data_IF_925926019813
#
_entry.id   IF_925926019813
#
_cell.length_a   1.000
_cell.length_b   1.000
_cell.length_c   1.000
_cell.angle_alpha   90.00
_cell.angle_beta   90.00
_cell.angle_gamma   90.00
#
_symmetry.space_group_name_H-M   'P 1'
#
loop_
_entity.id
_entity.type
_entity.pdbx_description
1 polymer ?
#
# COMPACT_ATOMS: atom_id res chain seq x y z
N UNK A 1 5.69 -55.85 21.04
CA UNK A 1 5.76 -55.08 21.75
C UNK A 1 5.34 -53.44 20.57
N UNK A 2 4.44 -52.82 20.91
CA UNK A 2 4.12 -52.07 19.86
C UNK A 2 5.12 -51.13 19.32
N UNK A 3 5.33 -50.47 17.97
CA UNK A 3 6.04 -49.48 18.13
C UNK A 3 5.24 -48.11 18.42
N UNK A 4 5.94 -47.46 18.87
CA UNK A 4 5.36 -45.89 19.28
C UNK A 4 5.82 -44.68 18.08
N UNK A 5 4.97 -44.47 17.14
CA UNK A 5 4.80 -43.92 16.52
C UNK A 5 4.97 -42.10 17.24
N UNK A 6 6.17 -41.65 17.79
CA UNK A 6 6.46 -40.56 17.55
C UNK A 6 5.88 -39.24 16.75
N UNK A 7 4.70 -39.12 16.69
CA UNK A 7 3.94 -38.03 15.88
C UNK A 7 4.91 -36.86 16.41
N UNK A 8 5.86 -36.22 15.53
CA UNK A 8 6.37 -34.77 15.89
C UNK A 8 4.93 -33.84 15.94
N UNK A 9 4.74 -33.37 17.28
CA UNK A 9 3.53 -32.33 17.18
C UNK A 9 3.86 -30.91 17.02
N UNK A 10 4.63 -30.61 15.59
CA UNK A 10 4.41 -29.52 15.37
C UNK A 10 3.96 -28.08 16.19
N UNK A 11 4.37 -27.43 17.20
CA UNK A 11 3.89 -26.60 18.23
C UNK A 11 3.59 -25.30 17.21
N UNK A 12 2.03 -25.53 17.02
CA UNK A 12 1.42 -24.14 16.32
C UNK A 12 1.65 -23.17 16.85
N UNK A 13 2.19 -21.93 16.60
CA UNK A 13 2.53 -20.58 17.18
C UNK A 13 0.78 -20.32 16.79
N UNK A 14 -0.15 -20.18 18.21
CA UNK A 14 -1.25 -19.38 18.38
C UNK A 14 -1.07 -17.79 18.22
N UNK A 15 -2.18 -17.37 17.38
CA UNK A 15 -2.01 -16.04 17.15
C UNK A 15 -1.85 -15.05 18.48
N UNK A 16 -0.96 -15.20 19.32
CA UNK A 16 -0.97 -14.54 20.81
C UNK A 16 0.29 -13.15 20.84
N UNK A 17 -0.88 -12.36 20.68
CA UNK A 17 0.38 -10.36 20.31
C UNK A 17 0.12 -9.80 21.76
N UNK A 18 1.13 -10.00 22.58
CA UNK A 18 0.95 -9.41 23.72
C UNK A 18 1.91 -8.46 23.93
N UNK A 19 2.03 -7.06 23.32
CA UNK A 19 3.04 -6.24 23.44
C UNK A 19 4.22 -6.20 24.85
N UNK A 20 5.81 -6.44 24.54
CA UNK A 20 6.84 -6.51 25.51
C UNK A 20 7.81 -4.65 25.88
N UNK A 21 8.21 -4.67 26.66
CA UNK A 21 9.23 -3.51 26.71
C UNK A 21 10.21 -3.80 25.79
N UNK A 22 10.21 -2.80 24.65
CA UNK A 22 11.40 -2.82 23.98
C UNK A 22 11.91 -3.86 22.41
N UNK A 23 12.64 -4.44 22.13
CA UNK A 23 12.75 -5.22 20.61
C UNK A 23 11.92 -6.78 21.23
N UNK A 24 10.76 -6.85 20.54
CA UNK A 24 10.22 -8.18 20.48
C UNK A 24 9.93 -8.90 18.96
N UNK A 25 9.55 -9.92 19.50
CA UNK A 25 9.43 -10.93 18.16
C UNK A 25 7.59 -11.39 18.50
N UNK A 26 7.13 -11.51 17.41
CA UNK A 26 5.57 -12.17 17.37
C UNK A 26 5.75 -12.72 15.93
N UNK A 27 4.65 -14.04 16.47
CA UNK A 27 4.40 -15.53 15.14
C UNK A 27 2.99 -14.82 15.54
N UNK A 28 2.19 -14.76 14.91
CA UNK A 28 0.80 -15.05 14.20
C UNK A 28 0.09 -16.23 13.02
N UNK A 29 0.61 -17.94 13.37
CA UNK A 29 0.54 -18.72 12.38
C UNK A 29 -1.25 -19.29 12.27
N UNK A 30 -1.84 -19.55 13.18
CA UNK A 30 -2.76 -19.96 13.30
C UNK A 30 -3.58 -18.82 14.70
N UNK A 31 -5.17 -19.39 14.24
CA UNK A 31 -6.28 -18.26 15.34
C UNK A 31 -6.30 -17.48 15.39
N UNK A 32 -6.81 -16.17 16.08
CA UNK A 32 -6.98 -15.33 16.03
C UNK A 32 -6.24 -14.69 17.78
N UNK A 33 -5.74 -13.16 17.53
CA UNK A 33 -5.50 -12.11 18.44
C UNK A 33 -6.48 -12.07 19.27
N UNK A 34 -6.69 -11.61 20.30
CA UNK A 34 -7.44 -11.11 20.98
C UNK A 34 -7.65 -9.59 20.86
N UNK A 35 -6.42 -8.88 20.98
CA UNK A 35 -6.35 -7.89 20.12
C UNK A 35 -5.09 -7.34 19.25
N UNK A 36 -5.02 -6.13 18.82
CA UNK A 36 -4.03 -6.09 18.06
C UNK A 36 -2.46 -5.83 18.49
N UNK A 37 -1.75 -5.14 17.73
CA UNK A 37 -0.39 -4.94 18.57
C UNK A 37 -0.18 -3.06 18.78
N UNK A 38 -0.07 -2.63 19.56
CA UNK A 38 -0.29 -1.17 19.59
C UNK A 38 0.77 -0.80 20.44
N UNK A 39 1.20 0.27 20.89
CA UNK A 39 2.24 0.72 21.68
C UNK A 39 3.43 -0.42 21.68
N UNK A 40 4.55 -0.50 20.41
CA UNK A 40 5.22 -1.04 20.51
C UNK A 40 6.20 0.02 20.68
N UNK A 41 7.79 -0.42 21.34
CA UNK A 41 8.75 0.23 21.92
C UNK A 41 9.86 -0.45 21.24
N UNK A 42 10.75 0.11 20.17
CA UNK A 42 11.81 0.03 19.24
C UNK A 42 11.10 -1.03 18.31
N UNK A 43 12.66 -1.23 17.80
CA UNK A 43 12.08 -2.06 16.41
C UNK A 43 11.64 -3.48 16.53
N UNK A 44 10.66 -3.74 16.23
CA UNK A 44 9.49 -5.30 16.58
C UNK A 44 9.54 -5.97 15.39
N UNK A 45 9.57 -6.99 15.89
CA UNK A 45 9.35 -8.27 14.68
C UNK A 45 7.90 -8.97 14.23
N UNK A 46 6.77 -8.84 13.41
CA UNK A 46 5.74 -9.55 13.63
C UNK A 46 5.66 -10.53 12.47
N UNK A 47 5.80 -12.04 12.33
CA UNK A 47 6.45 -12.74 11.43
C UNK A 47 4.39 -13.46 11.15
N UNK A 48 4.23 -13.46 10.24
CA UNK A 48 2.93 -14.11 9.59
C UNK A 48 3.44 -15.53 8.71
N UNK A 49 4.12 -16.84 9.56
CA UNK A 49 4.54 -17.36 7.99
C UNK A 49 3.60 -18.43 7.16
N UNK A 50 3.79 -18.28 5.89
CA UNK A 50 3.10 -18.98 4.83
C UNK A 50 2.39 -20.63 5.14
N UNK A 51 1.17 -21.03 4.82
CA UNK A 51 0.23 -21.62 5.27
C UNK A 51 -0.40 -21.53 6.32
N UNK A 52 -0.01 -20.28 7.44
CA UNK A 52 -1.30 -19.57 8.62
C UNK A 52 -2.20 -19.52 7.90
N UNK A 53 -3.06 -19.61 8.97
CA UNK A 53 -4.65 -18.88 9.06
C UNK A 53 -4.74 -17.70 10.28
N UNK A 54 -3.77 -17.32 10.77
CA UNK A 54 -3.60 -16.07 11.92
C UNK A 54 -4.47 -15.05 11.11
N UNK A 55 -5.23 -14.62 11.99
CA UNK A 55 -5.70 -13.48 12.15
C UNK A 55 -5.61 -12.68 13.27
N UNK A 56 -4.97 -11.10 12.77
CA UNK A 56 -4.75 -10.28 13.79
C UNK A 56 -6.23 -9.01 13.99
N UNK A 57 -6.74 -9.88 15.62
CA UNK A 57 -8.03 -9.07 15.71
C UNK A 57 -7.63 -7.51 16.61
N UNK A 58 -7.64 -6.47 15.46
CA UNK A 58 -7.25 -5.07 15.82
C UNK A 58 -6.38 -4.23 14.90
N UNK A 59 -5.97 -3.04 15.58
CA UNK A 59 -5.04 -2.45 14.73
C UNK A 59 -3.93 -2.35 14.74
N UNK A 60 -3.02 -2.22 13.90
CA UNK A 60 -1.48 -2.79 13.65
C UNK A 60 -0.66 -1.33 13.99
N UNK A 61 -0.34 -0.73 15.36
CA UNK A 61 0.48 0.80 15.26
C UNK A 61 1.55 0.92 15.79
N UNK A 62 3.01 1.16 15.16
CA UNK A 62 3.64 1.44 15.21
C UNK A 62 4.13 3.11 15.30
N UNK A 63 5.19 3.46 16.15
CA UNK A 63 5.41 4.56 16.04
C UNK A 63 6.72 4.69 15.85
N UNK A 64 7.87 3.56 15.49
CA UNK A 64 9.00 2.83 15.14
C UNK A 64 9.32 1.54 14.08
N UNK A 65 10.26 1.20 14.20
CA UNK A 65 10.61 0.67 13.08
C UNK A 65 9.66 -1.13 13.20
N UNK A 66 8.73 -1.18 12.71
CA UNK A 66 7.66 -2.49 13.05
C UNK A 66 8.32 -3.50 11.49
N UNK A 67 9.06 -4.12 11.50
CA UNK A 67 9.17 -5.12 10.61
C UNK A 67 8.17 -6.60 10.29
N UNK A 68 7.26 -6.30 9.61
CA UNK A 68 6.41 -7.84 9.25
C UNK A 68 7.12 -8.43 8.72
N UNK A 69 7.44 -9.95 8.87
CA UNK A 69 8.15 -10.70 8.02
C UNK A 69 6.97 -11.77 7.92
N UNK A 70 6.76 -12.31 6.64
CA UNK A 70 6.38 -13.17 6.09
C UNK A 70 6.74 -14.00 5.08
N UNK A 71 7.49 -15.27 5.94
CA UNK A 71 8.65 -15.66 5.38
C UNK A 71 9.83 -15.11 5.11
N UNK A 72 10.66 -16.62 6.10
CA UNK A 72 12.12 -16.56 6.44
C UNK A 72 12.98 -17.96 5.78
N UNK A 73 13.88 -17.99 5.66
CA UNK A 73 15.10 -16.89 5.91
C UNK A 73 15.77 -16.30 4.98
N UNK A 74 16.48 -15.16 5.10
CA UNK A 74 17.84 -14.77 4.43
C UNK A 74 17.35 -13.47 3.48
N UNK A 75 16.85 -12.47 3.75
CA UNK A 75 17.34 -10.90 3.39
C UNK A 75 16.60 -9.80 3.86
N UNK A 76 16.66 -9.86 5.55
CA UNK A 76 17.02 -8.29 6.63
C UNK A 76 18.31 -8.11 6.72
N UNK A 77 19.46 -7.92 6.39
CA UNK A 77 20.75 -7.86 7.26
C UNK A 77 20.10 -5.62 7.40
N UNK A 78 20.83 -5.55 8.59
CA UNK A 78 21.05 -3.91 9.24
C UNK A 78 20.08 -3.26 9.34
N UNK A 79 19.67 -2.93 10.54
CA UNK A 79 19.03 -1.84 11.44
C UNK A 79 18.99 -0.63 10.27
N UNK A 80 18.00 -0.48 9.91
CA UNK A 80 17.98 0.93 9.01
C UNK A 80 17.39 1.67 9.71
N UNK A 81 17.41 3.31 10.17
CA UNK A 81 16.20 4.26 10.63
C UNK A 81 15.00 4.07 10.06
N UNK A 82 14.88 3.03 9.29
CA UNK A 82 13.27 3.23 8.91
C UNK A 82 12.01 1.91 9.14
N UNK A 83 11.11 2.25 9.48
CA UNK A 83 9.73 1.46 9.25
C UNK A 83 9.48 -0.02 8.14
N UNK A 84 10.30 -0.81 8.44
CA UNK A 84 10.43 -1.55 6.58
C UNK A 84 9.18 -2.67 7.35
N UNK A 85 7.85 -2.20 7.02
CA UNK A 85 6.32 -3.63 6.77
C UNK A 85 6.41 -4.20 5.43
N UNK A 86 6.61 -5.21 5.56
CA UNK A 86 6.37 -6.47 4.51
C UNK A 86 6.19 -7.34 4.65
N UNK A 87 4.90 -7.50 3.80
CA UNK A 87 3.68 -8.31 3.93
C UNK A 87 3.19 -8.90 2.48
N UNK A 88 4.02 -10.30 2.49
CA UNK A 88 3.77 -11.35 1.74
C UNK A 88 2.64 -12.25 1.41
N UNK A 89 1.91 -12.36 1.18
CA UNK A 89 0.98 -13.40 1.44
C UNK A 89 0.68 -14.39 0.27
N UNK A 90 1.11 -15.40 -0.17
CA UNK A 90 0.61 -16.59 -0.93
C UNK A 90 -0.61 -17.22 -0.75
N UNK A 91 -1.28 -17.06 -0.31
CA UNK A 91 -2.40 -17.72 0.09
C UNK A 91 -3.29 -17.72 1.89
N UNK A 92 -2.85 -16.68 2.27
CA UNK A 92 -3.68 -16.23 3.71
C UNK A 92 -4.43 -15.16 3.30
N UNK A 93 -5.99 -15.76 4.37
CA UNK A 93 -7.10 -14.14 4.46
C UNK A 93 -6.77 -13.74 5.43
N UNK A 94 -5.09 -13.25 5.67
CA UNK A 94 -5.18 -12.72 7.20
C UNK A 94 -6.00 -11.60 6.84
N UNK A 95 -7.10 -11.42 7.62
CA UNK A 95 -7.66 -9.71 8.06
C UNK A 95 -6.79 -9.02 8.67
N UNK A 96 -5.91 -8.10 9.04
CA UNK A 96 -5.90 -6.76 9.84
C UNK A 96 -6.22 -5.91 9.69
N UNK A 97 -6.48 -5.21 10.50
CA UNK A 97 -7.37 -4.22 10.91
C UNK A 97 -6.85 -3.05 10.46
N UNK A 98 -6.80 -1.57 10.78
CA UNK A 98 -5.96 -1.17 10.21
C UNK A 98 -4.20 -0.78 10.51
N UNK A 99 -3.97 -0.42 9.73
CA UNK A 99 -2.01 -0.53 10.27
C UNK A 99 -1.47 1.16 9.81
N UNK A 100 -0.94 1.50 11.02
CA UNK A 100 -0.46 2.92 10.78
C UNK A 100 0.96 2.65 11.23
N UNK A 101 1.78 3.57 10.85
CA UNK A 101 3.11 3.59 10.67
C UNK A 101 3.96 4.62 11.37
N UNK A 102 2.88 5.80 11.46
CA UNK A 102 3.36 7.12 12.88
C UNK A 102 4.39 8.28 11.94
N UNK A 103 5.47 9.01 12.52
CA UNK A 103 6.40 9.23 12.37
C UNK A 103 7.43 8.39 11.71
N UNK A 104 8.55 9.23 10.58
CA UNK A 104 9.76 8.92 10.30
C UNK A 104 9.57 8.48 8.51
N UNK A 105 10.87 7.89 7.90
CA UNK A 105 10.63 7.22 6.60
C UNK A 105 10.13 5.76 6.81
N UNK A 106 9.15 5.29 6.14
CA UNK A 106 8.20 4.05 5.97
C UNK A 106 8.39 3.47 4.81
N UNK A 107 8.63 2.38 4.99
CA UNK A 107 8.74 1.41 3.68
C UNK A 107 7.32 0.07 3.59
N UNK A 108 6.65 0.41 3.05
CA UNK A 108 5.95 -0.72 2.97
C UNK A 108 5.84 -1.63 1.31
N UNK A 109 5.68 -2.88 1.79
CA UNK A 109 5.36 -3.65 1.00
C UNK A 109 4.68 -4.65 1.00
N UNK A 110 3.49 -4.66 0.04
CA UNK A 110 2.72 -6.01 0.27
C UNK A 110 2.64 -6.79 -1.86
N UNK A 111 2.57 -8.02 -1.04
CA UNK A 111 2.37 -8.64 -2.41
C UNK A 111 1.17 -9.75 -2.57
N UNK A 112 -0.07 -9.78 -1.32
CA UNK A 112 -0.88 -10.62 -1.85
C UNK A 112 -1.85 -10.25 -0.08
N UNK A 113 -2.46 -10.69 0.16
CA UNK A 113 -3.86 -11.09 1.66
C UNK A 113 -4.57 -9.74 1.73
N UNK A 114 -4.62 -9.23 3.11
CA UNK A 114 -5.99 -8.70 2.95
C UNK A 114 -5.86 -7.54 4.28
N UNK A 115 -5.93 -6.14 4.20
CA UNK A 115 -5.81 -5.36 5.12
C UNK A 115 -6.71 -4.43 5.03
N UNK A 116 -7.38 -3.82 5.94
CA UNK A 116 -8.40 -3.06 6.13
C UNK A 116 -8.24 -1.69 5.79
N UNK A 117 -7.00 -0.52 6.01
CA UNK A 117 -6.59 0.78 5.55
C UNK A 117 -5.05 0.70 6.36
N UNK A 118 -4.28 1.45 5.49
CA UNK A 118 -3.10 1.73 5.35
C UNK A 118 -2.77 3.14 5.92
N UNK A 119 -2.21 3.71 6.61
CA UNK A 119 -2.00 5.30 7.11
C UNK A 119 -0.32 4.98 7.51
N UNK A 120 1.04 5.93 6.31
CA UNK A 120 1.86 5.40 6.71
C UNK A 120 2.59 7.02 7.90
N UNK A 121 2.12 8.00 7.31
CA UNK A 121 1.87 9.05 8.19
C UNK A 121 3.04 10.45 7.62
N UNK A 122 3.86 10.80 8.67
CA UNK A 122 4.69 12.05 8.31
C UNK A 122 6.22 11.25 7.88
N UNK A 123 7.03 11.46 6.88
CA UNK A 123 8.07 11.09 6.30
C UNK A 123 7.57 11.16 4.97
N UNK A 124 9.45 10.66 4.28
CA UNK A 124 9.05 10.34 2.82
C UNK A 124 8.89 9.00 2.58
N UNK A 125 7.86 8.42 2.99
CA UNK A 125 7.32 7.00 2.41
C UNK A 125 7.53 6.54 0.89
N UNK A 126 7.99 5.04 0.97
CA UNK A 126 7.85 4.25 -0.10
C UNK A 126 6.66 3.02 0.34
N UNK A 127 5.80 2.77 -0.99
CA UNK A 127 4.85 2.16 -0.91
C UNK A 127 5.34 1.02 -2.34
N UNK A 128 4.71 -0.13 -2.22
CA UNK A 128 5.13 -1.10 -3.16
C UNK A 128 4.06 -2.14 -3.13
N UNK A 129 2.91 -2.32 -3.74
CA UNK A 129 1.73 -3.37 -3.90
C UNK A 129 1.96 -3.68 -5.04
N UNK A 130 2.32 -5.22 -5.23
CA UNK A 130 2.23 -6.90 -6.06
C UNK A 130 1.26 -7.27 -6.10
N UNK A 131 0.20 -7.42 -5.79
CA UNK A 131 -0.95 -8.39 -5.22
C UNK A 131 -1.43 -7.87 -3.79
N UNK A 132 -2.80 -8.46 -3.32
CA UNK A 132 -3.50 -8.57 -2.30
C UNK A 132 -4.56 -7.44 -2.23
N UNK A 133 -5.10 -7.12 -0.90
CA UNK A 133 -6.02 -6.07 -0.69
C UNK A 133 -5.84 -5.04 0.38
N UNK A 134 -6.25 -3.77 0.01
CA UNK A 134 -6.07 -2.88 1.11
C UNK A 134 -7.59 -2.37 0.78
N UNK A 135 -8.69 -3.07 1.60
CA UNK A 135 -10.13 -2.56 1.40
C UNK A 135 -10.67 -1.19 1.38
N UNK A 136 -10.08 -0.48 2.59
CA UNK A 136 -10.13 1.35 2.64
C UNK A 136 -9.39 1.68 1.90
N UNK A 137 -8.51 3.31 2.60
CA UNK A 137 -7.93 3.57 2.35
C UNK A 137 -6.07 3.17 2.16
N UNK A 138 -5.34 3.72 1.27
CA UNK A 138 -3.99 4.19 1.32
C UNK A 138 -4.03 5.55 1.50
N UNK A 139 -3.47 6.03 3.08
CA UNK A 139 -3.44 7.44 2.94
C UNK A 139 -1.76 7.89 3.87
N UNK A 140 -1.69 8.98 3.34
CA UNK A 140 -0.49 9.65 4.09
C UNK A 140 1.01 9.33 3.42
N UNK A 141 1.10 8.66 2.16
CA UNK A 141 2.15 7.99 1.13
C UNK A 141 2.73 9.24 0.28
N UNK A 142 3.99 9.30 -0.14
CA UNK A 142 4.89 10.23 -0.89
C UNK A 142 5.13 9.30 -2.04
N UNK A 143 5.91 8.26 -2.33
CA UNK A 143 6.10 7.65 -3.21
C UNK A 143 5.95 6.15 -3.48
N UNK A 144 4.50 5.91 -4.04
CA UNK A 144 3.93 4.53 -4.82
C UNK A 144 3.99 4.29 -5.35
N UNK A 145 3.87 2.70 -5.56
CA UNK A 145 4.25 1.90 -6.55
C UNK A 145 3.37 0.84 -6.76
N UNK A 146 1.96 0.52 -7.75
CA UNK A 146 0.98 -0.52 -7.19
C UNK A 146 1.23 -1.03 -9.07
N UNK A 147 1.59 -2.41 -8.86
CA UNK A 147 1.90 -3.33 -10.34
C UNK A 147 1.07 -4.20 -10.36
N UNK A 148 -0.06 -4.69 -9.10
CA UNK A 148 -1.06 -5.45 -8.80
C UNK A 148 -2.13 -5.22 -7.72
N UNK A 149 -2.61 -5.55 -7.75
CA UNK A 149 -3.80 -5.78 -6.23
C UNK A 149 -4.36 -4.69 -6.34
N UNK A 150 -5.78 -4.67 -5.25
CA UNK A 150 -6.59 -3.89 -4.88
C UNK A 150 -7.03 -2.85 -3.84
N UNK A 151 -7.23 -1.67 -4.04
CA UNK A 151 -7.00 -0.90 -3.04
C UNK A 151 -8.44 0.04 -2.87
N UNK A 152 -9.13 0.13 -1.96
CA UNK A 152 -10.48 1.10 -2.30
C UNK A 152 -10.49 2.47 -2.40
N UNK A 153 -9.29 3.29 -1.68
CA UNK A 153 -8.87 4.80 -2.27
C UNK A 153 -7.59 5.19 -1.77
N UNK A 154 -6.82 6.01 -2.82
CA UNK A 154 -5.39 6.21 -2.01
C UNK A 154 -5.75 7.88 -2.00
N UNK A 155 -5.24 8.68 -0.56
CA UNK A 155 -5.28 9.78 -0.37
C UNK A 155 -3.52 9.98 0.04
N UNK A 156 -2.60 10.33 -0.47
CA UNK A 156 -0.96 10.53 -0.87
C UNK A 156 -1.23 12.28 -0.08
N UNK A 157 -1.81 13.05 0.64
CA UNK A 157 -2.36 14.30 1.26
C UNK A 157 -1.13 15.41 0.90
N UNK A 158 -0.69 16.01 1.52
CA UNK A 158 -0.05 17.48 1.38
C UNK A 158 1.72 17.40 1.21
N UNK A 159 1.98 16.63 0.19
CA UNK A 159 3.50 16.92 -0.43
C UNK A 159 3.83 16.66 -1.78
N UNK A 160 4.80 16.54 -2.23
CA UNK A 160 5.69 16.25 -3.38
C UNK A 160 5.32 14.74 -3.52
N UNK A 161 4.12 14.02 -4.02
CA UNK A 161 3.87 12.77 -3.99
C UNK A 161 4.11 12.03 -5.64
N UNK A 162 4.55 10.72 -5.46
CA UNK A 162 4.69 10.19 -7.14
C UNK A 162 3.75 9.08 -6.68
N UNK A 163 2.95 8.79 -7.61
CA UNK A 163 2.47 7.75 -7.30
C UNK A 163 2.34 7.30 -9.48
N UNK A 164 2.97 5.68 -9.07
CA UNK A 164 3.31 5.23 -10.42
C UNK A 164 2.50 3.66 -10.31
N UNK A 165 1.21 3.39 -11.35
CA UNK A 165 0.44 2.44 -11.43
C UNK A 165 0.94 1.93 -12.60
N UNK A 166 1.18 0.74 -12.94
CA UNK A 166 1.22 -0.10 -14.14
C UNK A 166 0.11 -1.58 -13.61
N UNK A 167 -0.55 -1.65 -13.04
CA UNK A 167 -1.15 -2.47 -13.15
C UNK A 167 -2.46 -2.62 -11.58
N UNK A 168 -3.07 -3.72 -11.43
CA UNK A 168 -3.78 -3.64 -10.41
C UNK A 168 -5.44 -2.82 -10.98
N UNK A 169 -5.67 -2.42 -9.56
CA UNK A 169 -7.56 -1.44 -9.42
C UNK A 169 -7.26 -0.37 -7.98
N UNK A 170 -7.82 0.47 -8.40
CA UNK A 170 -8.12 1.38 -7.63
C UNK A 170 -9.80 1.52 -7.69
N UNK A 171 -10.71 1.21 -6.62
CA UNK A 171 -12.17 1.12 -6.39
C UNK A 171 -12.49 2.89 -6.48
N UNK A 172 -11.72 3.32 -5.74
CA UNK A 172 -12.69 4.87 -5.71
C UNK A 172 -11.06 5.25 -6.61
N UNK A 173 -11.21 6.68 -5.90
CA UNK A 173 -10.06 7.80 -6.06
C UNK A 173 -8.94 7.81 -5.77
N UNK A 174 -7.96 8.32 -6.45
CA UNK A 174 -6.47 8.48 -6.44
C UNK A 174 -6.57 10.21 -6.33
N UNK A 175 -6.13 10.19 -5.20
CA UNK A 175 -5.77 12.26 -4.24
C UNK A 175 -4.92 12.83 -4.24
N UNK A 176 -3.64 13.30 -4.87
CA UNK A 176 -2.98 14.16 -4.06
C UNK A 176 -3.29 15.23 -3.87
N UNK A 177 -2.43 16.19 -2.70
CA UNK A 177 -2.98 17.43 -2.62
C UNK A 177 -1.83 18.12 -3.02
N UNK A 178 -1.49 19.45 -1.80
CA UNK A 178 -0.78 20.88 -2.37
C UNK A 178 0.37 20.05 -3.04
N UNK A 179 1.01 20.49 -3.50
CA UNK A 179 2.49 20.10 -3.88
C UNK A 179 2.45 20.12 -5.39
N UNK A 180 4.24 19.71 -5.59
CA UNK A 180 4.68 18.81 -7.49
C UNK A 180 4.18 17.87 -7.36
N UNK A 181 2.89 17.52 -7.51
CA UNK A 181 2.43 16.12 -7.61
C UNK A 181 3.16 15.40 -9.05
N UNK A 182 3.25 14.07 -9.02
CA UNK A 182 3.17 13.09 -10.94
C UNK A 182 2.62 11.76 -10.36
N UNK A 183 1.48 11.95 -11.28
CA UNK A 183 0.85 10.59 -11.37
C UNK A 183 1.32 9.69 -12.91
N UNK A 184 1.58 8.64 -12.46
CA UNK A 184 1.87 7.45 -13.65
C UNK A 184 0.84 6.84 -13.40
N UNK A 185 -0.23 6.60 -14.54
CA UNK A 185 -1.24 4.87 -14.90
C UNK A 185 -0.74 4.44 -16.50
N UNK A 186 0.30 3.81 -16.18
CA UNK A 186 0.46 2.72 -17.50
C UNK A 186 -0.18 1.46 -17.90
N UNK A 187 -0.74 0.81 -16.73
CA UNK A 187 -1.78 0.05 -16.45
C UNK A 187 -2.60 0.12 -15.36
N UNK A 188 -3.75 -1.12 -15.95
CA UNK A 188 -4.58 -1.84 -14.76
C UNK A 188 -6.04 -0.40 -14.65
N UNK A 189 -6.48 0.15 -13.49
CA UNK A 189 -8.14 0.40 -13.67
C UNK A 189 -8.45 1.35 -12.44
N UNK A 190 -8.22 3.08 -12.90
CA UNK A 190 -9.08 4.00 -11.64
C UNK A 190 -10.69 3.70 -11.55
N UNK A 191 -11.59 3.27 -10.35
CA UNK A 191 -12.98 3.35 -10.42
C UNK A 191 -13.40 4.89 -9.99
N UNK A 192 -12.16 5.48 -9.71
CA UNK A 192 -13.25 7.05 -9.48
C UNK A 192 -11.65 8.00 -10.23
N UNK A 193 -11.87 9.47 -9.72
CA UNK A 193 -10.97 10.70 -10.31
C UNK A 193 -9.65 10.51 -9.91
N UNK A 194 -8.72 10.77 -10.73
CA UNK A 194 -7.45 11.24 -10.32
C UNK A 194 -7.78 13.24 -10.11
N UNK A 195 -6.94 13.31 -9.03
CA UNK A 195 -7.04 14.85 -8.33
C UNK A 195 -5.92 15.13 -7.72
N UNK A 196 -5.39 15.84 -8.31
CA UNK A 196 -3.79 16.69 -7.63
C UNK A 196 -3.49 17.93 -7.07
N UNK A 197 -4.44 18.47 -7.15
CA UNK A 197 -5.43 19.78 -6.17
C UNK A 197 -4.41 20.98 -6.65
N UNK A 198 -3.20 21.13 -6.12
CA UNK A 198 -2.45 22.46 -6.54
C UNK A 198 -1.30 22.43 -6.30
N UNK A 199 -0.59 23.15 -7.31
CA UNK A 199 0.96 23.11 -7.73
C UNK A 199 1.10 22.95 -8.98
N UNK A 200 2.67 22.67 -9.35
CA UNK A 200 2.59 22.41 -10.88
C UNK A 200 2.87 21.13 -10.91
N UNK A 201 1.82 20.17 -11.53
CA UNK A 201 1.44 18.62 -11.35
C UNK A 201 1.63 17.97 -12.47
N UNK A 202 2.17 17.08 -12.64
CA UNK A 202 2.43 15.56 -13.45
C UNK A 202 1.15 14.84 -13.46
N UNK A 203 0.36 15.12 -14.76
CA UNK A 203 -0.42 13.42 -15.00
C UNK A 203 -0.06 12.70 -16.19
N UNK A 204 0.32 10.94 -16.56
CA UNK A 204 0.46 10.64 -17.40
C UNK A 204 -0.35 8.82 -17.57
N UNK A 205 -1.07 8.75 -18.48
CA UNK A 205 -1.75 7.73 -18.66
C UNK A 205 -1.63 7.42 -20.12
N UNK A 206 -1.63 5.69 -19.85
CA UNK A 206 -0.93 4.75 -20.81
C UNK A 206 -1.76 3.74 -20.42
N UNK A 207 -2.56 2.96 -21.67
CA UNK A 207 -3.03 1.39 -21.72
C UNK A 207 -3.97 1.44 -20.17
N UNK A 208 -4.47 2.20 -19.84
CA UNK A 208 -5.18 2.09 -18.31
C UNK A 208 -6.67 2.72 -18.49
N UNK A 209 -7.61 2.18 -17.59
CA UNK A 209 -8.89 3.09 -17.47
C UNK A 209 -8.89 3.83 -16.02
N UNK A 210 -9.84 4.83 -16.58
CA UNK A 210 -10.11 5.78 -15.32
C UNK A 210 -11.72 5.95 -15.70
N UNK A 211 -12.39 5.38 -15.09
CA UNK A 211 -13.76 5.97 -15.59
C UNK A 211 -14.14 7.30 -14.77
N UNK A 212 -13.48 8.29 -13.81
CA UNK A 212 -13.74 9.82 -13.39
C UNK A 212 -13.01 10.67 -14.04
N UNK A 213 -13.29 11.46 -13.63
CA UNK A 213 -12.50 12.85 -14.13
C UNK A 213 -11.02 12.58 -13.64
N UNK A 214 -10.20 13.42 -14.40
CA UNK A 214 -8.78 14.18 -13.80
C UNK A 214 -8.87 15.80 -13.74
N UNK A 215 -8.57 15.75 -12.12
CA UNK A 215 -8.28 17.67 -12.18
C UNK A 215 -7.22 17.85 -11.63
N UNK A 216 -6.59 18.45 -12.37
CA UNK A 216 -5.29 19.39 -12.05
C UNK A 216 -5.55 20.65 -11.09
N UNK A 217 -6.38 21.75 -11.14
CA UNK A 217 -6.80 22.58 -10.34
C UNK A 217 -6.06 23.42 -10.68
N UNK A 218 -4.99 24.38 -9.82
CA UNK A 218 -4.40 25.00 -9.82
C UNK A 218 -2.67 25.18 -10.30
N UNK A 219 -2.06 25.62 -10.97
CA UNK A 219 -0.80 25.58 -11.28
C UNK A 219 -0.43 25.70 -12.39
N UNK A 220 0.71 25.31 -12.78
CA UNK A 220 1.30 24.88 -14.72
C UNK A 220 1.55 23.20 -14.65
N UNK A 221 0.25 23.14 -15.18
CA UNK A 221 0.26 21.80 -14.79
C UNK A 221 0.53 20.54 -16.77
N UNK A 222 0.80 19.52 -16.26
CA UNK A 222 1.42 18.92 -17.53
C UNK A 222 0.31 17.63 -17.60
N UNK A 223 -0.38 17.46 -18.54
CA UNK A 223 -1.01 16.29 -18.95
C UNK A 223 -0.57 15.44 -19.74
N UNK A 224 -0.52 13.87 -20.13
CA UNK A 224 0.10 13.05 -21.25
C UNK A 224 -0.65 11.99 -21.11
N UNK A 225 -1.69 12.04 -22.28
CA UNK A 225 -2.35 10.82 -22.74
C UNK A 225 -1.47 10.13 -23.77
N UNK A 226 -0.91 9.13 -23.31
CA UNK A 226 0.07 8.60 -24.28
C UNK A 226 -0.43 6.89 -25.20
N UNK A 227 -0.68 6.52 -25.56
CA UNK A 227 -0.42 5.05 -26.70
C UNK A 227 -1.98 4.23 -26.11
N UNK A 228 -2.63 4.73 -25.80
CA UNK A 228 -3.89 4.24 -25.63
C UNK A 228 -4.48 4.27 -24.36
N UNK A 229 -5.91 3.60 -23.95
CA UNK A 229 -6.25 3.54 -22.23
C UNK A 229 -7.91 4.56 -22.38
N UNK A 230 -8.38 4.48 -21.48
CA UNK A 230 -9.96 5.35 -21.82
C UNK A 230 -9.74 5.95 -20.55
N UNK A 231 -10.14 7.00 -20.62
CA UNK A 231 -10.42 8.45 -19.66
C UNK A 231 -12.04 8.31 -19.87
N UNK A 232 -12.91 8.00 -18.79
CA UNK A 232 -14.57 8.08 -19.23
C UNK A 232 -15.46 9.68 -19.05
N UNK A 233 -14.53 10.60 -18.70
CA UNK A 233 -15.03 11.55 -18.13
C UNK A 233 -13.76 12.66 -18.48
N UNK A 234 -14.22 14.08 -18.03
CA UNK A 234 -14.02 15.12 -18.19
C UNK A 234 -11.95 15.16 -17.81
N UNK A 235 -11.25 16.22 -18.24
CA UNK A 235 -9.37 16.17 -18.15
C UNK A 235 -9.70 17.86 -17.74
N UNK A 236 -9.76 18.01 -16.45
CA UNK A 236 -10.04 19.37 -16.00
C UNK A 236 -8.52 19.87 -15.95
N UNK A 237 -7.98 20.91 -16.52
CA UNK A 237 -6.52 21.28 -16.30
C UNK A 237 -6.61 22.18 -15.14
N UNK A 238 -7.42 23.20 -15.42
CA UNK A 238 -7.97 24.80 -14.49
C UNK A 238 -7.26 25.99 -14.50
N UNK A 239 -6.82 26.46 -13.55
CA UNK A 239 -5.95 27.73 -13.64
C UNK A 239 -4.35 27.54 -13.68
N UNK A 240 -3.95 28.39 -14.77
CA UNK A 240 -2.41 28.23 -14.73
C UNK A 240 -1.76 28.12 -16.43
N UNK A 241 -0.74 28.01 -16.65
CA UNK A 241 0.01 27.53 -18.10
C UNK A 241 -0.02 26.18 -18.30
N UNK A 242 -1.04 25.87 -18.64
CA UNK A 242 -1.22 23.95 -18.28
C UNK A 242 -0.74 23.72 -20.14
N UNK A 243 0.09 22.41 -19.75
CA UNK A 243 0.41 21.41 -21.00
C UNK A 243 -0.11 20.20 -21.48
N UNK A 244 -1.55 20.17 -22.32
CA UNK A 244 -1.98 19.06 -22.51
C UNK A 244 -1.60 18.02 -24.19
N UNK A 245 -1.12 17.08 -24.07
CA UNK A 245 -0.40 16.12 -24.98
C UNK A 245 -1.05 14.92 -24.99
N UNK A 246 -1.42 14.18 -26.08
CA UNK A 246 -2.31 13.82 -26.70
C UNK A 246 -1.53 13.24 -27.45
N UNK A 247 -1.48 11.58 -27.49
CA UNK A 247 -0.59 10.95 -28.54
C UNK A 247 -0.74 9.43 -29.11
N UNK A 248 -0.72 9.27 -30.00
CA UNK A 248 -1.25 7.49 -30.39
C UNK A 248 -2.28 6.78 -29.69
N UNK A 249 -2.78 7.48 -29.37
CA UNK A 249 -4.24 6.89 -29.15
C UNK A 249 -5.69 6.57 -29.96
N UNK A 250 -5.92 5.16 -29.82
CA UNK A 250 -7.22 4.60 -30.85
C UNK A 250 -8.64 5.19 -30.51
N UNK A 251 -9.15 5.36 -31.59
CA UNK A 251 -10.59 5.61 -31.07
C UNK A 251 -11.47 4.56 -30.73
N UNK A 252 -11.95 4.54 -29.72
CA UNK A 252 -13.32 4.12 -29.41
C UNK A 252 -14.36 3.54 -30.13
N UNK A 253 -14.54 2.27 -30.44
CA UNK A 253 -15.69 1.93 -31.16
C UNK A 253 -17.10 2.43 -30.78
#
# INVERSE_FOLDING_TARGET
MPLLGLALQQAQAACSLTPGPGVDSYVCFNGSSATGLTGLVGDNTLALPAGGAGTINGNIVSDQALTILTWTPAALSAASPRAIVSIAFASVLARSRALSQGNGIDDFVMSGGQIQSLAQGDGRDTFLITGGTIIGAFEDGDVARQAAGTIGRVDMKLDDNIYDMSGGSILGNLLAGFGTDRIIVSGGSIGGNISVSGGDDSNTVSGSVINGEIRASVGNDTFNWLGGGEIKSQVLMGDGNDIARLSGLTESL
#
